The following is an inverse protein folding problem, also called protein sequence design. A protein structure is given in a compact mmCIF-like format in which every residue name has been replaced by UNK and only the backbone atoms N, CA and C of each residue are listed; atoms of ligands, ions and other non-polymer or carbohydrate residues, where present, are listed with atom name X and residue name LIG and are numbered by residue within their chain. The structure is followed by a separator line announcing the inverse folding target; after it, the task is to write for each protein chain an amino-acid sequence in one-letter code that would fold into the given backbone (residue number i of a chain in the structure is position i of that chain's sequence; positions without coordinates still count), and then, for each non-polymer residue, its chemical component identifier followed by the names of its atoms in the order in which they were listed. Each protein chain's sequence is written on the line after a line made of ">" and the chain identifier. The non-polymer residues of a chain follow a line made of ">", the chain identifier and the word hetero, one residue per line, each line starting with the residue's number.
data_IF_339015554631
#
_entry.id   IF_339015554631
#
_cell.length_a   1.000
_cell.length_b   1.000
_cell.length_c   1.000
_cell.angle_alpha   90.00
_cell.angle_beta   90.00
_cell.angle_gamma   90.00
#
_symmetry.space_group_name_H-M   'P 1'
#
loop_
_entity.id
_entity.type
_entity.pdbx_description
1 polymer ?
#
# COMPACT_ATOMS: atom_id res chain seq x y z
N UNK A 1 -26.06 -17.29 0.13
CA UNK A 1 -26.77 -16.39 -0.45
C UNK A 1 -25.79 -15.61 -1.42
N UNK A 2 -25.95 -13.77 -2.07
CA UNK A 2 -25.16 -13.71 -2.66
C UNK A 2 -24.87 -12.19 -1.88
N UNK A 3 -23.69 -11.95 -2.58
CA UNK A 3 -23.17 -10.53 -1.26
C UNK A 3 -23.42 -9.19 -2.37
N UNK A 4 -23.58 -8.39 -1.14
CA UNK A 4 -23.73 -6.95 -2.04
C UNK A 4 -23.25 -6.23 -3.59
N UNK A 5 -21.96 -7.02 -3.78
CA UNK A 5 -21.14 -6.75 -4.66
C UNK A 5 -21.84 -7.09 -5.83
N UNK A 6 -22.16 -8.65 -5.35
CA UNK A 6 -22.67 -9.68 -6.47
C UNK A 6 -24.30 -9.42 -6.90
N UNK A 7 -24.81 -8.69 -6.24
CA UNK A 7 -26.01 -7.99 -6.92
C UNK A 7 -25.90 -6.89 -7.61
N UNK A 8 -24.95 -5.86 -6.99
CA UNK A 8 -24.75 -4.70 -7.85
C UNK A 8 -24.48 -5.04 -9.22
N UNK A 9 -23.16 -6.37 -9.43
CA UNK A 9 -22.60 -6.76 -10.58
C UNK A 9 -23.31 -7.66 -11.64
N UNK A 10 -24.54 -8.19 -11.00
CA UNK A 10 -25.71 -8.85 -11.92
C UNK A 10 -26.60 -7.86 -12.05
N UNK A 11 -27.01 -7.08 -11.44
CA UNK A 11 -28.32 -6.15 -11.37
C UNK A 11 -27.89 -4.61 -12.05
N UNK A 12 -26.75 -4.70 -11.99
CA UNK A 12 -26.79 -3.40 -12.30
C UNK A 12 -27.70 -2.01 -11.03
N UNK A 13 -27.68 -2.77 -9.93
CA UNK A 13 -28.46 -1.62 -8.96
C UNK A 13 -27.65 -1.17 -7.96
N UNK A 14 -27.79 0.19 -7.92
CA UNK A 14 -26.79 0.94 -7.53
C UNK A 14 -26.62 1.07 -5.82
N UNK A 15 -25.51 0.34 -5.06
CA UNK A 15 -25.51 0.41 -3.65
C UNK A 15 -26.09 0.79 -2.48
N UNK A 16 -26.17 2.23 -2.56
CA UNK A 16 -27.30 2.70 -2.12
C UNK A 16 -28.34 2.20 -1.45
N UNK A 17 -29.06 1.89 -2.92
CA UNK A 17 -30.61 1.19 -3.46
C UNK A 17 -30.51 -0.32 -2.68
N UNK A 18 -29.46 -0.93 -2.34
CA UNK A 18 -29.23 -2.03 -2.00
C UNK A 18 -29.11 -2.31 -0.71
N UNK A 19 -27.90 -1.46 0.09
CA UNK A 19 -28.36 -0.84 1.55
C UNK A 19 -29.73 -0.41 1.86
N UNK A 20 -30.29 0.14 1.22
CA UNK A 20 -31.70 0.77 1.52
C UNK A 20 -33.04 -0.53 1.43
N UNK A 21 -32.73 -1.99 0.56
CA UNK A 21 -33.44 -2.46 0.34
C UNK A 21 -33.08 -3.71 1.95
N UNK A 22 -32.31 -3.76 1.93
CA UNK A 22 -31.12 -4.51 3.06
C UNK A 22 -31.99 -3.89 4.71
N UNK A 23 -31.65 -2.54 4.96
CA UNK A 23 -32.13 -1.83 6.10
C UNK A 23 -33.76 -2.08 6.14
N UNK A 24 -34.53 -2.00 4.83
CA UNK A 24 -36.33 -2.26 5.61
C UNK A 24 -36.48 -4.10 4.89
N UNK A 25 -35.56 -4.60 4.89
CA UNK A 25 -35.76 -6.54 5.47
C UNK A 25 -36.17 -7.18 4.07
N UNK A 26 -35.84 -6.55 2.95
CA UNK A 26 -36.31 -6.95 1.60
C UNK A 26 -35.52 -7.86 1.32
N UNK A 27 -34.13 -7.77 1.23
CA UNK A 27 -33.06 -8.91 1.22
C UNK A 27 -32.38 -8.77 2.17
N UNK A 28 -31.88 -10.17 2.46
CA UNK A 28 -30.59 -10.48 3.28
C UNK A 28 -29.49 -10.43 1.99
N UNK A 29 -28.15 -9.77 2.47
CA UNK A 29 -26.97 -10.43 1.80
C UNK A 29 -26.05 -10.81 2.85
N UNK A 30 -25.35 -11.96 2.31
CA UNK A 30 -24.32 -12.17 3.05
C UNK A 30 -23.08 -11.48 3.45
N UNK A 31 -22.52 -11.77 4.30
CA UNK A 31 -21.31 -10.72 5.00
C UNK A 31 -20.14 -11.42 3.79
N UNK A 32 -19.93 -10.37 3.57
CA UNK A 32 -18.66 -10.07 2.06
C UNK A 32 -17.32 -10.54 2.56
N UNK A 33 -16.80 -11.07 2.40
CA UNK A 33 -14.92 -10.60 2.81
C UNK A 33 -14.47 -8.89 3.55
N UNK A 34 -14.37 -8.64 4.51
CA UNK A 34 -14.11 -7.37 4.97
C UNK A 34 -12.90 -6.57 4.37
N UNK A 35 -12.35 -7.57 3.54
CA UNK A 35 -11.05 -6.96 2.59
C UNK A 35 -11.42 -6.55 1.41
N UNK A 36 -12.10 -7.40 0.77
CA UNK A 36 -12.81 -7.40 -0.54
C UNK A 36 -13.81 -6.13 -0.82
N UNK A 37 -14.58 -5.75 0.11
CA UNK A 37 -15.30 -4.48 0.37
C UNK A 37 -14.58 -3.39 0.88
N UNK A 38 -13.65 -3.21 1.77
CA UNK A 38 -12.79 -2.28 1.69
C UNK A 38 -12.11 -1.79 0.23
N UNK A 39 -11.78 -3.01 -0.69
CA UNK A 39 -10.24 -2.45 -1.45
C UNK A 39 -11.73 -1.92 -2.69
N UNK A 40 -12.82 -2.65 -3.03
CA UNK A 40 -14.41 -2.10 -3.27
C UNK A 40 -14.25 -0.07 -3.41
N UNK A 41 -14.77 -0.27 -1.81
CA UNK A 41 -14.68 1.63 -1.64
C UNK A 41 -13.60 2.24 -1.88
N UNK A 42 -12.26 1.48 -2.02
CA UNK A 42 -10.71 2.29 -2.37
C UNK A 42 -10.66 2.61 -3.87
N UNK A 43 -11.48 1.92 -4.46
CA UNK A 43 -11.36 2.24 -6.21
C UNK A 43 -12.82 2.83 -6.23
N UNK A 44 -14.13 2.76 -6.03
CA UNK A 44 -14.71 3.55 -5.94
C UNK A 44 -14.54 4.97 -5.99
N UNK A 45 -13.72 4.97 -4.74
CA UNK A 45 -13.52 6.79 -4.51
C UNK A 45 -12.61 7.22 -5.54
N UNK A 46 -11.91 6.43 -6.54
CA UNK A 46 -10.84 6.85 -7.36
C UNK A 46 -9.39 6.75 -7.12
N UNK A 47 -9.55 6.30 -5.47
CA UNK A 47 -7.75 6.18 -4.98
C UNK A 47 -7.52 4.51 -5.70
N UNK A 48 -6.14 4.83 -5.28
CA UNK A 48 -5.20 3.64 -5.25
C UNK A 48 -5.33 2.47 -4.28
N UNK A 49 -4.76 1.49 -4.40
CA UNK A 49 -4.47 0.65 -3.15
C UNK A 49 -3.91 1.33 -2.05
N UNK A 50 -4.14 0.76 -0.68
CA UNK A 50 -3.22 1.56 0.27
C UNK A 50 -1.81 0.32 0.48
N UNK A 51 -1.51 0.83 1.33
CA UNK A 51 -0.14 -0.02 2.06
C UNK A 51 -0.54 -1.13 2.23
N UNK A 52 -1.46 -1.26 3.27
CA UNK A 52 -2.38 -2.26 4.16
C UNK A 52 -3.11 -3.24 3.09
N UNK A 53 -3.99 -2.49 1.89
CA UNK A 53 -4.62 -3.30 1.11
C UNK A 53 -3.53 -4.52 0.31
N UNK A 54 -2.28 -3.43 0.05
CA UNK A 54 -1.41 -4.25 -0.73
C UNK A 54 -0.69 -5.82 -0.50
N UNK A 55 -0.57 -4.95 0.60
CA UNK A 55 0.17 -6.35 1.85
C UNK A 55 -0.87 -7.43 1.93
N UNK A 56 -1.86 -7.15 2.22
CA UNK A 56 -3.26 -7.91 2.69
C UNK A 56 -3.56 -8.71 1.21
N UNK A 57 -3.16 -8.41 0.04
CA UNK A 57 -3.49 -9.31 -1.49
C UNK A 57 -2.69 -10.13 -1.68
N UNK A 58 -1.23 -9.62 -0.98
CA UNK A 58 0.17 -10.58 -1.34
C UNK A 58 -0.26 -11.55 -0.47
N UNK A 59 -0.55 -11.93 0.76
CA UNK A 59 -0.83 -12.67 1.84
C UNK A 59 -2.23 -13.77 1.19
N UNK A 60 -3.01 -12.91 0.69
CA UNK A 60 -4.40 -13.59 0.32
C UNK A 60 -4.51 -12.94 -1.40
N UNK A 61 -4.04 -14.02 -2.14
CA UNK A 61 -4.01 -13.53 -3.57
C UNK A 61 -5.44 -14.08 -4.16
N UNK A 62 -6.09 -15.27 -3.68
CA UNK A 62 -7.85 -15.57 -3.83
C UNK A 62 -8.65 -14.38 -3.89
N UNK A 63 -8.17 -13.54 -3.14
CA UNK A 63 -9.22 -12.40 -2.85
C UNK A 63 -9.47 -10.98 -4.39
N UNK A 64 -7.99 -11.58 -4.99
CA UNK A 64 -8.02 -11.03 -6.02
C UNK A 64 -9.59 -11.27 -7.19
N UNK A 65 -9.37 -12.38 -7.17
CA UNK A 65 -10.94 -13.05 -8.08
C UNK A 65 -12.19 -12.72 -7.80
N UNK A 66 -12.26 -11.92 -6.44
CA UNK A 66 -13.42 -11.57 -5.77
C UNK A 66 -14.16 -10.11 -6.20
N UNK A 67 -12.93 -9.17 -6.89
CA UNK A 67 -12.88 -7.92 -6.85
C UNK A 67 -13.96 -7.58 -8.02
N UNK A 68 -13.98 -8.74 -8.99
CA UNK A 68 -14.92 -8.79 -10.38
C UNK A 68 -13.82 -7.71 -11.33
N UNK A 69 -14.87 -6.45 -11.85
CA UNK A 69 -14.04 -5.93 -12.92
C UNK A 69 -12.82 -5.14 -12.69
N UNK A 70 -12.49 -4.94 -10.64
CA UNK A 70 -11.28 -4.42 -10.77
C UNK A 70 -10.16 -5.01 -10.30
N UNK A 71 -10.54 -6.62 -10.68
CA UNK A 71 -9.16 -7.26 -10.41
C UNK A 71 -8.20 -6.84 -11.14
N UNK A 72 -7.88 -6.65 -12.37
CA UNK A 72 -7.08 -6.18 -13.35
C UNK A 72 -6.45 -4.73 -12.88
N UNK A 73 -7.28 -4.07 -12.36
CA UNK A 73 -6.47 -2.50 -12.00
C UNK A 73 -6.04 -3.28 -10.78
N UNK A 74 -6.22 -3.72 -9.53
CA UNK A 74 -5.43 -4.68 -8.37
C UNK A 74 -4.33 -5.14 -8.82
N UNK A 75 -4.42 -6.25 -9.68
CA UNK A 75 -3.16 -6.90 -10.28
C UNK A 75 -2.19 -6.05 -11.16
N UNK A 76 -3.02 -4.77 -11.61
CA UNK A 76 -1.56 -3.93 -12.07
C UNK A 76 -0.95 -2.98 -11.19
N UNK A 77 -1.69 -3.11 -9.88
CA UNK A 77 -0.77 -2.39 -8.98
C UNK A 77 -0.14 -3.19 -8.36
N UNK A 78 -0.34 -4.45 -7.94
CA UNK A 78 0.51 -5.46 -7.43
C UNK A 78 1.73 -5.85 -8.23
N UNK A 79 1.90 -5.68 -9.80
CA UNK A 79 2.76 -5.81 -10.30
C UNK A 79 3.72 -5.41 -10.64
N UNK A 80 3.59 -3.43 -10.20
CA UNK A 80 4.51 -1.88 -9.90
C UNK A 80 5.42 -2.89 -8.43
N UNK A 81 4.92 -3.32 -7.57
CA UNK A 81 6.06 -4.22 -7.03
C UNK A 81 7.21 -5.08 -7.38
N UNK A 82 6.87 -5.66 -8.47
CA UNK A 82 7.98 -6.83 -8.45
C UNK A 82 7.93 -7.74 -7.40
N UNK A 83 9.13 -8.20 -7.16
CA UNK A 83 9.21 -9.29 -6.38
C UNK A 83 9.72 -8.70 -5.08
N UNK A 84 8.32 -9.01 -4.08
CA UNK A 84 8.01 -9.00 -2.86
C UNK A 84 9.19 -9.24 -1.57
N UNK A 85 10.30 -8.96 -1.59
CA UNK A 85 10.91 -9.44 -0.28
C UNK A 85 10.62 -8.56 1.33
N UNK A 86 10.18 -9.13 2.20
CA UNK A 86 9.32 -8.69 3.52
C UNK A 86 11.04 -7.87 4.14
N UNK A 87 11.26 -6.72 4.54
CA UNK A 87 11.79 -6.11 5.65
C UNK A 87 12.83 -6.79 6.70
N UNK A 88 13.88 -7.29 6.92
CA UNK A 88 14.38 -8.70 7.99
C UNK A 88 13.66 -7.35 9.35
N UNK A 89 13.63 -8.50 10.39
CA UNK A 89 12.68 -8.12 11.95
C UNK A 89 13.48 -6.88 11.93
N UNK A 90 14.84 -7.18 11.92
CA UNK A 90 15.48 -5.71 13.06
C UNK A 90 15.17 -4.55 12.39
N UNK A 91 15.05 -4.28 10.87
CA UNK A 91 14.88 -2.92 9.89
C UNK A 91 13.39 -3.03 10.93
N UNK A 92 12.05 -3.32 10.89
CA UNK A 92 10.85 -3.74 10.98
C UNK A 92 10.98 -3.13 12.89
N UNK A 93 11.69 -3.51 13.23
CA UNK A 93 11.96 -3.28 14.69
C UNK A 93 12.34 -1.90 14.77
N UNK A 94 13.20 -0.75 14.01
CA UNK A 94 13.40 0.11 14.16
C UNK A 94 12.54 1.53 13.53
N UNK A 95 11.23 0.82 13.03
CA UNK A 95 10.10 1.75 12.78
C UNK A 95 9.91 2.56 13.55
N UNK A 96 9.90 2.18 15.37
CA UNK A 96 9.41 3.12 16.19
C UNK A 96 10.10 4.22 16.17
N UNK A 97 11.53 3.81 16.43
CA UNK A 97 12.82 4.74 16.93
C UNK A 97 12.58 5.73 15.53
N UNK A 98 12.45 5.27 14.50
CA UNK A 98 12.56 5.98 13.25
C UNK A 98 11.42 7.07 13.28
N UNK A 99 10.35 6.45 13.55
CA UNK A 99 9.28 7.34 13.69
C UNK A 99 9.44 8.77 14.76
N UNK A 100 10.03 7.95 16.33
CA UNK A 100 10.77 8.96 17.05
C UNK A 100 11.55 10.39 16.65
N UNK A 101 12.33 9.68 15.40
CA UNK A 101 13.37 10.23 14.69
C UNK A 101 14.90 9.93 15.36
N UNK A 102 15.32 8.94 16.12
CA UNK A 102 16.65 8.69 16.48
C UNK A 102 17.17 8.61 15.57
N UNK A 103 18.18 9.29 15.44
CA UNK A 103 19.27 9.32 14.26
C UNK A 103 19.82 8.18 13.84
N UNK A 104 20.39 7.41 15.01
CA UNK A 104 20.65 5.74 14.29
C UNK A 104 20.30 4.87 14.07
N UNK A 105 18.92 4.97 14.33
CA UNK A 105 17.68 4.01 13.94
C UNK A 105 17.44 4.30 12.29
N UNK A 106 17.57 5.85 12.35
CA UNK A 106 17.19 7.05 10.83
C UNK A 106 18.00 6.31 9.79
N UNK A 107 19.37 6.08 11.00
CA UNK A 107 20.32 5.75 9.36
C UNK A 107 21.02 4.22 9.13
N UNK A 108 20.51 3.43 9.71
CA UNK A 108 19.92 1.92 9.71
C UNK A 108 18.77 1.52 8.32
N UNK A 109 17.75 2.58 8.81
CA UNK A 109 16.21 2.48 7.52
C UNK A 109 17.05 3.01 6.15
N UNK A 110 17.79 4.15 6.28
CA UNK A 110 18.78 4.55 4.87
C UNK A 110 18.79 3.80 4.57
N UNK A 111 20.27 2.72 4.94
CA UNK A 111 21.11 1.98 4.52
C UNK A 111 20.05 0.92 3.88
N UNK A 112 19.48 0.87 5.12
CA UNK A 112 18.17 -0.41 4.08
C UNK A 112 17.46 -0.22 2.94
N UNK A 113 17.23 1.03 3.05
CA UNK A 113 16.40 1.64 2.00
C UNK A 113 16.97 1.64 0.78
N UNK A 114 18.35 2.09 0.65
CA UNK A 114 19.34 2.50 -0.27
C UNK A 114 19.65 1.10 -1.47
N UNK A 115 19.59 0.03 -0.07
CA UNK A 115 19.67 -1.53 -0.79
C UNK A 115 18.46 -1.76 -1.72
N UNK A 116 16.85 -1.21 -1.01
CA UNK A 116 15.89 -2.22 -1.22
C UNK A 116 15.46 -1.54 -2.85
N UNK A 117 15.91 0.01 -2.62
CA UNK A 117 15.35 0.99 -4.02
C UNK A 117 16.24 0.02 -5.14
N UNK A 118 15.49 -0.43 -6.41
CA UNK A 118 15.96 -1.16 -7.38
C UNK A 118 16.83 -0.12 -8.36
N UNK A 119 18.13 -0.40 -8.92
CA UNK A 119 18.64 0.04 -9.69
C UNK A 119 17.53 0.72 -11.47
N UNK A 120 17.75 1.84 -12.11
CA UNK A 120 17.59 1.80 -13.52
C UNK A 120 15.86 1.78 -13.42
N UNK A 121 15.31 2.39 -12.27
CA UNK A 121 13.38 2.40 -12.01
C UNK A 121 13.07 2.74 -10.67
N UNK A 122 12.47 4.20 -11.22
CA UNK A 122 11.21 4.73 -10.58
C UNK A 122 10.31 3.71 -9.14
N UNK A 123 10.14 4.13 -8.12
CA UNK A 123 9.05 3.16 -7.59
C UNK A 123 8.75 4.26 -6.61
N UNK A 124 6.90 4.00 -6.41
CA UNK A 124 6.56 5.18 -5.73
C UNK A 124 6.24 4.88 -4.52
N UNK A 125 6.01 5.60 -3.22
CA UNK A 125 5.91 5.43 -1.78
C UNK A 125 5.88 3.94 -0.94
N UNK A 126 4.25 3.37 -2.24
CA UNK A 126 4.29 2.10 -1.90
C UNK A 126 4.94 0.92 -1.42
N UNK A 127 6.27 1.39 -2.41
CA UNK A 127 7.26 0.04 -3.12
C UNK A 127 8.08 -0.19 -1.45
N UNK A 128 8.22 0.58 -0.50
CA UNK A 128 8.67 0.54 0.79
C UNK A 128 8.14 0.31 1.58
N UNK A 129 7.15 0.97 1.93
CA UNK A 129 6.01 0.77 2.82
C UNK A 129 5.52 -1.15 2.54
N UNK A 130 4.79 -1.25 1.76
CA UNK A 130 4.87 -2.68 1.53
C UNK A 130 5.72 -3.53 2.18
N UNK A 131 6.89 -3.18 1.50
CA UNK A 131 8.40 -4.47 2.18
C UNK A 131 7.95 -4.55 3.64
N UNK A 132 8.51 -2.70 4.23
CA UNK A 132 8.27 -3.02 5.68
C UNK A 132 7.32 -3.68 6.33
N UNK A 133 5.95 -3.10 6.22
CA UNK A 133 4.85 -4.03 6.52
C UNK A 133 4.22 -5.16 6.39
N UNK A 134 5.00 -5.65 5.37
CA UNK A 134 5.17 -7.47 5.69
C UNK A 134 5.86 -7.63 6.36
N UNK A 135 6.66 -7.41 6.67
CA UNK A 135 8.21 -7.72 7.77
C UNK A 135 7.39 -7.98 9.12
N UNK A 136 6.00 -6.77 9.60
CA UNK A 136 5.32 -6.74 10.44
C UNK A 136 4.50 -7.81 10.95
N UNK A 137 4.56 -8.73 12.14
CA UNK A 137 3.08 -9.44 12.26
C UNK A 137 1.80 -8.77 12.03
N UNK A 138 0.74 -9.57 12.21
CA UNK A 138 -0.59 -9.15 11.42
C UNK A 138 -1.40 -8.59 12.79
N UNK A 139 -1.08 -8.19 13.80
CA UNK A 139 -1.75 -8.44 15.19
C UNK A 139 -1.10 -6.40 15.46
N UNK A 140 0.08 -6.55 14.95
CA UNK A 140 0.93 -4.97 15.05
C UNK A 140 0.52 -4.17 13.86
N UNK A 141 0.97 -5.12 12.83
CA UNK A 141 0.39 -4.07 11.27
C UNK A 141 0.08 -2.85 11.77
N UNK A 142 -1.20 -2.70 12.17
CA UNK A 142 -2.34 -1.46 12.41
C UNK A 142 -1.65 -0.68 12.89
N UNK A 143 -0.73 -0.72 14.02
CA UNK A 143 0.01 0.31 14.78
C UNK A 143 1.19 0.59 13.75
N UNK A 144 2.02 0.08 13.10
CA UNK A 144 2.97 0.09 12.44
C UNK A 144 2.43 1.27 10.96
N UNK A 145 1.53 0.78 10.53
CA UNK A 145 1.09 1.35 9.15
C UNK A 145 0.99 2.90 9.30
N UNK A 146 0.21 3.39 10.68
CA UNK A 146 0.19 4.59 11.00
C UNK A 146 0.80 5.66 11.54
N UNK A 147 2.27 4.77 11.35
CA UNK A 147 3.78 5.41 11.37
C UNK A 147 4.68 5.37 10.52
N UNK A 148 4.09 4.45 8.85
CA UNK A 148 4.98 4.87 7.86
C UNK A 148 5.22 5.75 7.36
N UNK A 149 4.20 6.79 7.41
CA UNK A 149 3.88 8.01 6.70
C UNK A 149 5.52 9.04 7.44
N UNK A 150 4.94 9.02 8.70
CA UNK A 150 6.44 9.56 9.45
C UNK A 150 7.74 9.08 9.38
N UNK A 151 7.81 7.70 9.52
CA UNK A 151 9.18 7.01 9.31
C UNK A 151 10.05 7.06 7.67
N UNK A 152 8.84 7.54 6.63
CA UNK A 152 9.58 7.58 5.36
C UNK A 152 9.89 8.89 5.26
N UNK A 153 9.32 10.03 5.87
CA UNK A 153 9.16 11.36 6.28
C UNK A 153 10.90 11.86 6.67
N UNK A 154 11.34 10.83 7.69
CA UNK A 154 12.07 10.59 8.38
C UNK A 154 13.39 10.31 7.67
N UNK A 155 13.25 9.79 7.28
CA UNK A 155 13.84 8.75 6.33
C UNK A 155 14.64 9.93 4.87
N UNK A 156 13.46 10.55 4.47
CA UNK A 156 13.73 11.67 3.63
C UNK A 156 14.27 12.75 3.68
N UNK A 157 14.41 13.06 5.07
CA UNK A 157 14.92 14.17 5.55
C UNK A 157 16.41 13.78 6.10
N UNK A 158 17.02 12.99 5.97
CA UNK A 158 18.20 12.63 6.17
C UNK A 158 19.20 12.93 5.07
N UNK A 159 20.28 13.53 5.08
CA UNK A 159 21.31 14.01 4.32
C UNK A 159 21.91 13.04 3.23
N UNK A 160 22.26 11.73 4.01
CA UNK A 160 22.89 10.62 3.71
C UNK A 160 21.33 10.12 2.41
N UNK A 161 20.03 10.19 2.34
CA UNK A 161 18.86 10.39 1.50
C UNK A 161 19.02 10.72 0.67
N UNK A 162 19.49 12.38 0.70
CA UNK A 162 19.62 13.31 -0.16
C UNK A 162 19.77 12.91 -1.96
N UNK A 163 18.84 12.75 -2.55
CA UNK A 163 18.81 12.61 -4.23
C UNK A 163 18.46 10.88 -4.56
N UNK A 164 17.96 10.59 -3.70
CA UNK A 164 17.13 9.34 -3.69
C UNK A 164 15.72 9.37 -3.90
N UNK A 165 15.44 10.25 -3.60
CA UNK A 165 13.76 10.72 -3.63
C UNK A 165 13.27 12.16 -4.43
N UNK A 166 12.21 11.96 -5.49
CA UNK A 166 11.57 13.64 -5.68
C UNK A 166 10.55 13.30 -5.42
N UNK A 167 10.07 14.42 -5.74
CA UNK A 167 8.57 14.45 -5.56
C UNK A 167 7.83 15.18 -7.03
N UNK A 168 6.79 14.35 -7.92
CA UNK A 168 6.17 14.34 -9.18
C UNK A 168 4.68 14.58 -9.03
N UNK A 169 4.54 15.96 -9.70
CA UNK A 169 3.26 16.32 -10.02
C UNK A 169 2.07 14.89 -10.36
N UNK A 170 1.28 14.46 -9.81
CA UNK A 170 0.05 13.59 -10.36
C UNK A 170 -1.59 14.37 -10.12
N UNK A 171 -1.58 14.32 -10.63
CA UNK A 171 -2.97 16.16 -11.34
C UNK A 171 -2.81 16.92 -10.47
N UNK A 172 -3.47 16.79 -8.96
CA UNK A 172 -3.72 18.18 -7.91
C UNK A 172 -2.62 17.70 -6.60
N UNK A 173 -2.45 16.47 -6.96
CA UNK A 173 -0.96 16.13 -5.82
C UNK A 173 0.19 15.72 -6.31
N UNK A 174 1.24 16.01 -5.42
CA UNK A 174 2.26 15.91 -5.50
C UNK A 174 2.48 14.19 -4.78
N UNK A 175 3.23 13.00 -5.42
CA UNK A 175 3.40 12.27 -5.19
C UNK A 175 5.25 11.77 -4.71
N UNK A 176 5.59 11.22 -3.53
CA UNK A 176 7.00 11.08 -3.85
C UNK A 176 7.27 9.55 -4.64
N UNK A 177 8.52 9.88 -5.13
CA UNK A 177 9.27 8.85 -5.80
C UNK A 177 10.82 8.76 -5.32
N UNK A 178 11.30 7.55 -5.05
CA UNK A 178 12.06 6.89 -4.90
C UNK A 178 12.92 6.64 -6.36
N UNK A 179 14.26 6.57 -5.97
CA UNK A 179 15.52 5.70 -7.20
C UNK A 179 16.27 5.92 -6.76
N UNK A 180 17.46 5.26 -7.22
CA UNK A 180 18.98 5.03 -7.41
C UNK A 180 19.68 6.24 -7.64
N UNK A 181 20.04 6.88 -7.19
CA UNK A 181 20.92 8.18 -8.39
C UNK A 181 21.68 7.40 -9.38
N UNK A 182 21.86 8.46 -10.09
CA UNK A 182 22.67 7.75 -11.18
C UNK A 182 24.44 7.61 -10.93
N UNK A 183 25.40 7.28 -10.97
CA UNK A 183 26.67 8.25 -10.89
C UNK A 183 26.97 8.99 -11.67
N UNK A 184 27.15 9.96 -11.11
CA UNK A 184 27.89 10.83 -11.99
C UNK A 184 29.06 10.86 -13.04
N UNK A 185 29.38 9.98 -13.79
CA UNK A 185 30.19 9.24 -14.19
C UNK A 185 31.04 11.15 -14.95
N UNK A 186 31.73 11.61 -14.24
CA UNK A 186 32.72 12.47 -14.81
C UNK A 186 33.48 12.19 -15.43
N UNK A 187 33.43 12.33 -17.26
CA UNK A 187 34.27 11.89 -18.11
C UNK A 187 35.57 13.31 -18.39
#
# INVERSE_FOLDING_TARGET
>A
MATLHEWHNRWGIGFKKLRRMERQGWIKFDAGDPLTDAILETFRNGDPLTVSQRVALLERPAVINTLGDKAERARAQLAELGDVKPAPPEITAEMVCVAAGDERSVQVLVEWCKATIPTGRDVGHHYLGVRLLKGVPVKIRHFEEKRLPRVLLNVRRSEDFAGWWHTVANGRHNVTVYHRPRPLFDL
#
